data_IF_762251618869
#
_entry.id   IF_762251618869
#
_cell.length_a   1.000
_cell.length_b   1.000
_cell.length_c   1.000
_cell.angle_alpha   90.00
_cell.angle_beta   90.00
_cell.angle_gamma   90.00
#
_symmetry.space_group_name_H-M   'P 1'
#
loop_
_entity.id
_entity.type
_entity.pdbx_description
1 polymer ?
#
# COMPACT_ATOMS: atom_id res chain seq x y z
N UNK A 1 -37.92 22.77 1.77
CA UNK A 1 -37.15 22.04 0.51
C UNK A 1 -35.76 21.75 1.16
N UNK A 2 -35.72 20.72 0.99
CA UNK A 2 -34.38 19.96 1.26
C UNK A 2 -33.44 19.98 0.42
N UNK A 3 -32.27 20.86 1.14
CA UNK A 3 -31.36 20.79 -0.22
C UNK A 3 -30.62 18.99 0.33
N UNK A 4 -30.75 18.36 -0.88
CA UNK A 4 -29.57 17.44 -0.36
C UNK A 4 -28.49 17.74 -0.85
N UNK A 5 -27.87 17.43 0.10
CA UNK A 5 -26.25 17.87 0.10
C UNK A 5 -25.34 17.13 -0.57
N UNK A 6 -24.72 17.37 -2.12
CA UNK A 6 -24.49 16.73 -3.03
C UNK A 6 -23.11 16.38 -2.26
N UNK A 7 -22.94 14.96 -2.30
CA UNK A 7 -22.00 13.86 -1.41
C UNK A 7 -20.53 14.86 -2.10
N UNK A 8 -20.05 15.29 -1.52
CA UNK A 8 -18.80 15.63 -1.41
C UNK A 8 -17.55 14.83 -3.22
N UNK A 9 -17.15 14.53 -3.96
CA UNK A 9 -16.43 14.09 -5.10
C UNK A 9 -15.88 13.37 -4.24
N UNK A 10 -15.82 11.59 -4.21
CA UNK A 10 -14.72 11.06 -3.87
C UNK A 10 -12.90 11.22 -4.37
N UNK A 11 -12.36 11.39 -3.23
CA UNK A 11 -10.96 11.49 -3.76
C UNK A 11 -10.62 10.56 -4.79
N UNK A 12 -9.79 11.19 -5.56
CA UNK A 12 -9.27 10.26 -6.96
C UNK A 12 -8.60 8.96 -5.88
N UNK A 13 -8.49 7.37 -6.91
CA UNK A 13 -7.93 6.49 -6.49
C UNK A 13 -6.30 6.58 -6.17
N UNK A 14 -5.77 7.34 -7.01
CA UNK A 14 -4.06 7.95 -6.98
C UNK A 14 -3.83 8.68 -5.95
N UNK A 15 -4.83 10.06 -5.39
CA UNK A 15 -4.55 10.79 -4.18
C UNK A 15 -4.68 10.07 -3.02
N UNK A 16 -5.71 8.71 -3.25
CA UNK A 16 -6.07 8.32 -1.75
C UNK A 16 -4.42 7.72 -1.49
N UNK A 17 -3.88 6.59 -2.61
CA UNK A 17 -2.49 6.21 -2.34
C UNK A 17 -1.73 7.42 -1.86
N UNK A 18 -1.65 8.18 -2.58
CA UNK A 18 -0.26 9.11 -2.56
C UNK A 18 -0.67 9.99 -0.91
N UNK A 19 -1.71 10.03 -0.29
CA UNK A 19 -2.26 10.57 1.05
C UNK A 19 -1.36 9.53 2.25
N UNK A 20 -1.35 7.73 1.85
CA UNK A 20 -0.87 6.95 2.27
C UNK A 20 0.85 6.92 2.71
N UNK A 21 1.49 7.77 1.43
CA UNK A 21 2.66 7.98 1.30
C UNK A 21 2.75 9.34 2.47
N UNK A 22 2.16 10.07 2.60
CA UNK A 22 2.27 11.35 2.84
C UNK A 22 1.74 11.62 4.40
N UNK A 23 1.33 10.26 4.95
CA UNK A 23 1.64 10.43 6.39
C UNK A 23 2.68 9.97 7.24
N UNK A 24 2.62 10.90 8.15
CA UNK A 24 4.01 10.98 9.03
C UNK A 24 3.85 10.02 10.16
N UNK A 25 4.31 8.66 10.34
CA UNK A 25 4.81 8.29 9.46
C UNK A 25 4.61 7.68 8.37
N UNK A 26 4.92 7.00 7.61
CA UNK A 26 4.02 6.55 6.20
C UNK A 26 3.65 5.20 6.57
N UNK A 27 1.76 5.32 6.16
CA UNK A 27 1.34 4.10 6.72
C UNK A 27 1.74 3.00 5.57
N UNK A 28 1.33 1.80 6.68
CA UNK A 28 1.66 0.83 6.84
C UNK A 28 0.74 -0.30 7.03
N UNK A 29 -0.59 -1.12 6.15
CA UNK A 29 -1.04 -1.73 7.21
C UNK A 29 -0.30 -2.93 7.45
N UNK A 30 -1.01 -3.24 8.90
CA UNK A 30 -0.37 -4.32 9.42
C UNK A 30 0.44 -3.81 11.06
N UNK A 31 0.88 -3.11 10.55
CA UNK A 31 1.61 -2.31 11.52
C UNK A 31 0.61 -0.80 12.01
N UNK A 32 0.19 -0.13 11.42
CA UNK A 32 -0.60 0.97 11.75
C UNK A 32 -2.29 0.95 11.84
N UNK A 33 -2.82 1.16 13.16
CA UNK A 33 -4.51 0.48 13.19
C UNK A 33 -4.98 2.44 12.96
N UNK A 34 -6.32 2.45 12.72
CA UNK A 34 -7.03 0.99 12.27
C UNK A 34 -6.83 0.50 10.79
N UNK A 35 -6.28 -0.61 10.82
CA UNK A 35 -5.82 -1.06 9.21
C UNK A 35 -7.47 -1.36 8.66
N UNK A 36 -8.04 -2.01 9.68
CA UNK A 36 -9.64 -2.27 9.13
C UNK A 36 -10.58 -1.19 8.86
N UNK A 37 -10.46 -0.35 8.57
CA UNK A 37 -11.14 1.12 8.20
C UNK A 37 -10.52 1.34 6.54
N UNK A 38 -9.17 0.44 6.08
CA UNK A 38 -8.49 0.15 5.09
C UNK A 38 -8.28 -0.68 4.30
N UNK A 39 -8.21 -1.74 4.79
CA UNK A 39 -8.19 -2.42 4.57
C UNK A 39 -9.56 -3.65 4.33
N UNK A 40 -10.58 -4.11 3.12
CA UNK A 40 -11.03 -5.31 2.44
C UNK A 40 -10.54 -6.26 2.59
N UNK A 41 -11.52 -7.66 2.56
CA UNK A 41 -11.44 -8.86 2.03
C UNK A 41 -10.16 -9.73 2.44
N UNK A 42 -9.85 -10.11 1.64
CA UNK A 42 -8.68 -10.99 2.03
C UNK A 42 -7.42 -10.73 2.19
N UNK A 43 -7.38 -9.50 2.12
CA UNK A 43 -6.00 -8.68 2.44
C UNK A 43 -5.98 -8.37 3.99
N UNK A 44 -7.95 -7.89 4.40
CA UNK A 44 -7.76 -7.57 6.20
C UNK A 44 -7.59 -8.68 6.22
N UNK A 45 -7.86 -10.22 5.93
CA UNK A 45 -8.09 -11.64 7.18
C UNK A 45 -6.75 -11.73 7.13
N UNK A 46 -5.74 -11.56 6.08
CA UNK A 46 -4.67 -12.41 5.80
C UNK A 46 -3.55 -11.04 7.39
N UNK A 47 -3.89 -9.55 7.53
CA UNK A 47 -3.37 -9.14 8.03
C UNK A 47 -3.02 -9.24 10.23
N UNK A 48 -5.28 -9.78 9.74
CA UNK A 48 -5.83 -9.94 11.02
C UNK A 48 -5.38 -11.21 11.39
N UNK A 49 -4.77 -12.39 10.36
CA UNK A 49 -4.01 -13.54 10.81
C UNK A 49 -2.68 -13.35 11.45
N UNK A 50 -1.91 -12.20 10.48
CA UNK A 50 -0.75 -11.70 10.99
C UNK A 50 -0.80 -11.67 12.58
N UNK A 51 -1.52 -10.70 12.78
CA UNK A 51 -1.90 -10.38 14.44
C UNK A 51 -1.73 -11.54 15.40
N UNK A 52 -2.82 -12.36 14.62
CA UNK A 52 -3.50 -13.01 15.68
C UNK A 52 -1.98 -14.44 15.77
N UNK A 53 -1.03 -14.46 14.72
CA UNK A 53 -0.01 -15.49 14.89
C UNK A 53 1.54 -14.28 15.81
N UNK A 54 1.44 -13.12 15.64
CA UNK A 54 2.29 -12.24 16.19
C UNK A 54 2.10 -12.14 17.53
N UNK A 55 0.55 -12.17 18.29
CA UNK A 55 0.11 -12.68 19.56
C UNK A 55 0.72 -13.61 20.22
N UNK A 56 0.46 -14.89 19.38
CA UNK A 56 0.94 -16.43 19.58
C UNK A 56 2.70 -16.86 19.72
N UNK A 57 3.25 -15.85 19.41
CA UNK A 57 4.73 -15.85 19.16
C UNK A 57 5.56 -15.11 19.48
N UNK A 58 5.54 -14.35 20.38
CA UNK A 58 6.11 -13.35 20.99
C UNK A 58 6.41 -12.01 20.16
N UNK A 59 5.27 -11.78 19.42
CA UNK A 59 5.72 -10.60 18.83
C UNK A 59 5.76 -10.65 17.38
N UNK A 60 6.40 -12.46 16.62
CA UNK A 60 6.56 -12.35 15.68
C UNK A 60 5.27 -12.88 14.90
N UNK A 61 4.89 -12.28 13.74
CA UNK A 61 3.63 -13.09 12.75
C UNK A 61 4.62 -13.13 11.41
N UNK A 62 3.62 -13.98 10.67
CA UNK A 62 3.90 -13.80 9.14
C UNK A 62 4.48 -12.97 8.19
N UNK A 63 4.23 -11.68 8.67
CA UNK A 63 4.63 -10.39 7.92
C UNK A 63 5.98 -9.95 8.21
N UNK A 64 7.12 -9.75 8.20
CA UNK A 64 8.26 -9.75 8.78
C UNK A 64 8.86 -8.16 7.93
N UNK A 65 7.83 -7.19 6.97
CA UNK A 65 8.23 -6.46 6.07
C UNK A 65 7.25 -5.43 6.31
N UNK A 66 7.59 -4.32 6.14
CA UNK A 66 6.97 -3.29 5.56
C UNK A 66 5.85 -3.81 4.43
N UNK A 67 4.22 -3.29 4.20
CA UNK A 67 3.89 -3.89 3.30
C UNK A 67 4.00 -2.63 2.23
N UNK A 68 4.17 -1.18 2.36
CA UNK A 68 3.69 -0.07 2.17
C UNK A 68 5.39 0.29 1.36
N UNK A 69 5.83 -0.55 1.81
CA UNK A 69 7.76 -0.07 1.52
C UNK A 69 8.38 -1.25 0.64
N UNK A 70 7.86 -2.83 0.65
CA UNK A 70 8.79 -3.86 0.41
C UNK A 70 10.55 -3.94 0.84
N UNK A 71 10.23 -3.36 2.41
CA UNK A 71 11.19 -3.42 3.07
C UNK A 71 11.39 -3.52 4.31
N UNK A 72 12.31 -3.25 5.06
CA UNK A 72 12.33 -3.24 6.09
C UNK A 72 12.36 -2.30 7.01
N UNK A 73 12.84 -1.07 6.45
CA UNK A 73 13.02 0.08 6.28
C UNK A 73 13.81 1.20 4.74
N UNK A 74 13.20 2.38 5.44
CA UNK A 74 13.19 3.29 4.27
C UNK A 74 13.71 4.79 4.69
N UNK A 75 14.76 5.41 3.88
CA UNK A 75 14.31 6.69 4.04
C UNK A 75 13.53 7.80 3.89
N UNK A 76 12.19 7.70 4.34
CA UNK A 76 10.51 8.29 3.78
C UNK A 76 11.01 9.70 3.54
N UNK A 77 12.27 10.57 3.90
CA UNK A 77 11.97 12.02 3.27
C UNK A 77 12.54 11.36 1.26
N UNK A 78 13.14 10.55 1.10
CA UNK A 78 13.57 10.05 -0.24
C UNK A 78 12.25 9.67 -0.56
N UNK A 79 11.65 8.65 -0.32
CA UNK A 79 10.86 8.15 -0.71
C UNK A 79 9.18 9.17 -1.20
N UNK A 80 8.57 10.21 -0.45
CA UNK A 80 8.24 11.09 -0.46
C UNK A 80 8.53 11.84 -1.52
N UNK A 81 9.78 12.28 -1.73
CA UNK A 81 10.16 13.25 -2.94
C UNK A 81 10.10 12.62 -4.32
N UNK A 82 10.58 10.78 -4.48
CA UNK A 82 10.72 10.51 -5.27
C UNK A 82 9.57 9.56 -5.49
N UNK A 83 8.06 10.02 -5.22
CA UNK A 83 7.07 9.12 -5.21
C UNK A 83 6.77 9.59 -6.61
N UNK A 84 6.18 8.61 -7.46
CA UNK A 84 5.79 8.40 -8.65
C UNK A 84 3.95 7.60 -8.53
N UNK A 85 3.01 8.46 -8.38
CA UNK A 85 1.34 7.49 -8.33
C UNK A 85 0.60 7.60 -9.58
N UNK A 86 0.27 6.49 -10.13
CA UNK A 86 -0.10 6.25 -11.05
C UNK A 86 -1.25 5.22 -11.17
N UNK A 87 -2.54 5.56 -11.95
CA UNK A 87 -3.37 4.28 -12.40
C UNK A 87 -3.24 3.46 -13.43
N UNK A 88 -3.01 1.94 -13.23
CA UNK A 88 -2.30 0.85 -14.43
C UNK A 88 -3.59 0.24 -14.81
N UNK A 89 -4.62 0.22 -14.40
CA UNK A 89 -5.64 -0.40 -14.92
C UNK A 89 -6.87 0.09 -14.68
N UNK A 90 -8.04 0.43 -15.64
CA UNK A 90 -9.21 0.93 -15.61
C UNK A 90 -10.28 -0.22 -14.76
N UNK A 91 -10.64 0.30 -14.25
CA UNK A 91 -12.00 -1.13 -13.42
C UNK A 91 -12.14 -2.12 -13.66
N UNK A 92 -11.58 -3.37 -13.03
CA UNK A 92 -12.30 -4.79 -13.25
C UNK A 92 -12.47 -5.36 -12.06
N UNK A 93 -13.76 -5.94 -12.08
CA UNK A 93 -14.51 -6.27 -10.98
C UNK A 93 -14.56 -5.44 -10.06
N UNK A 94 -15.09 -4.26 -10.31
CA UNK A 94 -15.43 -3.02 -9.46
C UNK A 94 -13.56 -2.68 -8.64
N UNK A 95 -12.69 -2.93 -9.31
CA UNK A 95 -11.46 -2.97 -8.74
C UNK A 95 -10.41 -2.03 -8.93
N UNK A 96 -10.32 -0.62 -8.90
CA UNK A 96 -9.14 -0.14 -10.03
C UNK A 96 -7.44 -0.19 -8.88
N UNK A 97 -6.56 -0.69 -9.97
CA UNK A 97 -5.16 -1.11 -9.76
C UNK A 97 -4.49 0.76 -9.81
N UNK A 98 -4.13 1.02 -8.85
CA UNK A 98 -2.85 1.95 -8.85
C UNK A 98 -1.44 1.36 -8.66
N UNK A 99 -0.39 2.12 -8.86
CA UNK A 99 1.23 1.96 -8.59
C UNK A 99 1.74 2.96 -7.85
N UNK A 100 1.94 2.86 -6.46
CA UNK A 100 3.38 3.70 -6.06
C UNK A 100 4.64 3.43 -6.46
N UNK A 101 5.57 4.06 -7.24
CA UNK A 101 6.79 3.89 -7.95
C UNK A 101 7.80 4.94 -6.82
N UNK A 102 9.15 4.62 -6.19
CA UNK A 102 9.83 5.54 -5.14
C UNK A 102 11.09 4.92 -5.38
N UNK A 103 12.01 5.80 -4.92
CA UNK A 103 13.25 5.23 -4.15
C UNK A 103 13.18 4.83 -2.68
N UNK A 104 13.96 3.80 -2.22
CA UNK A 104 13.84 3.85 -1.04
C UNK A 104 14.71 4.19 -0.22
N UNK A 105 16.30 4.12 -0.98
CA UNK A 105 17.03 4.65 -0.12
C UNK A 105 17.89 5.30 -1.61
N UNK A 106 18.65 6.40 -1.30
CA UNK A 106 20.15 7.10 -2.40
C UNK A 106 21.34 6.72 -1.84
N UNK A 107 21.77 6.32 -2.92
CA UNK A 107 22.86 6.11 -2.75
C UNK A 107 24.04 6.71 -2.99
N UNK A 108 25.26 7.30 -2.28
CA UNK A 108 26.05 8.12 -3.25
C UNK A 108 26.97 7.46 -4.38
N UNK A 109 26.72 8.52 -5.26
CA UNK A 109 27.86 8.15 -6.26
C UNK A 109 27.08 6.88 -7.68
N UNK A 110 25.47 7.22 -7.00
CA UNK A 110 24.51 5.88 -7.98
C UNK A 110 24.01 7.36 -8.82
N UNK A 111 23.69 7.14 -10.18
CA UNK A 111 22.83 8.21 -10.72
C UNK A 111 21.60 8.12 -10.28
N UNK A 112 21.07 9.05 -10.73
CA UNK A 112 18.99 8.59 -10.23
C UNK A 112 18.19 7.70 -11.19
N UNK A 113 18.89 7.57 -12.12
CA UNK A 113 18.11 6.51 -13.08
C UNK A 113 18.61 4.95 -12.87
N UNK A 114 19.77 5.45 -11.96
CA UNK A 114 20.55 3.84 -11.74
C UNK A 114 19.91 3.40 -10.16
N UNK A 115 19.63 4.02 -9.26
CA UNK A 115 18.86 3.99 -7.89
C UNK A 115 17.89 2.54 -8.53
N UNK A 116 17.92 2.04 -7.20
CA UNK A 116 17.01 0.79 -6.80
C UNK A 116 15.39 1.33 -6.82
N UNK A 117 14.73 1.52 -7.83
CA UNK A 117 13.59 1.83 -7.77
C UNK A 117 12.25 0.72 -6.84
N UNK A 118 11.16 0.92 -6.04
CA UNK A 118 10.11 -0.04 -5.49
C UNK A 118 9.23 0.14 -5.89
N UNK A 119 8.58 -0.82 -6.55
CA UNK A 119 6.97 -0.40 -7.00
C UNK A 119 6.06 -1.67 -6.26
N UNK A 120 4.91 -0.61 -5.59
CA UNK A 120 3.93 -1.45 -5.19
C UNK A 120 2.88 -0.66 -5.76
N UNK A 121 1.61 -2.13 -6.34
CA UNK A 121 0.34 -2.00 -6.25
C UNK A 121 -0.41 -2.32 -5.57
N UNK A 122 -1.19 -1.23 -5.30
CA UNK A 122 -2.42 -1.00 -4.82
C UNK A 122 -3.78 -1.77 -5.70
N UNK A 123 -4.33 -2.66 -5.22
CA UNK A 123 -5.71 -2.90 -5.60
C UNK A 123 -7.11 -2.16 -5.05
N UNK A 124 -7.99 -1.10 -5.27
CA UNK A 124 -8.23 -0.17 -4.94
C UNK A 124 -9.76 -0.82 -5.15
N UNK A 125 -11.22 -1.03 -3.93
CA UNK A 125 -12.58 -1.19 -4.41
C UNK A 125 -13.11 0.47 -3.54
N UNK A 126 -13.64 1.02 -4.50
CA UNK A 126 -14.63 1.88 -4.04
C UNK A 126 -15.92 1.67 -2.96
N UNK A 127 -15.51 2.15 -2.17
CA UNK A 127 -17.31 2.05 -0.94
C UNK A 127 -17.51 2.93 -0.54
N UNK A 128 -18.80 3.34 0.30
CA UNK A 128 -19.42 4.61 0.16
C UNK A 128 -19.10 5.40 1.30
N UNK A 129 -17.92 4.42 2.04
CA UNK A 129 -17.14 5.70 2.93
C UNK A 129 -15.52 6.28 2.44
N UNK A 130 -15.45 6.05 1.14
CA UNK A 130 -13.56 5.98 0.97
C UNK A 130 -13.57 5.29 -0.20
N UNK A 131 -11.97 5.07 -0.54
CA UNK A 131 -11.28 3.59 -1.12
C UNK A 131 -11.05 3.21 0.15
N UNK A 132 -10.76 1.47 -0.43
CA UNK A 132 -10.69 0.28 0.36
C UNK A 132 -9.79 -0.50 0.07
N UNK A 133 -8.41 -0.62 0.18
CA UNK A 133 -7.09 -1.47 0.31
C UNK A 133 -7.67 -3.07 -0.36
N UNK A 134 -8.15 -3.51 -1.37
CA UNK A 134 -8.77 -4.65 -1.62
C UNK A 134 -7.59 -5.75 -1.33
N UNK A 135 -6.45 -5.20 -2.06
CA UNK A 135 -4.90 -5.91 -1.78
C UNK A 135 -3.83 -4.94 -2.18
N UNK A 136 -2.61 -5.79 -1.57
CA UNK A 136 -1.66 -5.27 -2.01
C UNK A 136 -0.33 -6.12 -2.64
N UNK A 137 0.72 -5.64 -3.44
CA UNK A 137 1.39 -6.48 -3.82
C UNK A 137 2.78 -5.66 -4.57
N UNK A 138 3.66 -5.89 -4.22
CA UNK A 138 5.12 -5.55 -4.21
C UNK A 138 6.13 -6.26 -5.16
N UNK A 139 6.92 -5.79 -6.16
CA UNK A 139 7.67 -6.26 -7.53
C UNK A 139 8.99 -7.23 -6.40
N UNK A 140 9.45 -7.66 -6.75
CA UNK A 140 10.49 -8.46 -5.86
C UNK A 140 11.87 -7.76 -6.31
N UNK A 141 12.64 -6.99 -5.54
CA UNK A 141 13.83 -6.34 -6.29
C UNK A 141 14.92 -6.53 -7.21
N UNK A 142 14.79 -6.50 -8.52
CA UNK A 142 15.29 -7.51 -9.38
C UNK A 142 14.39 -8.21 -10.68
N UNK A 143 13.53 -8.36 -10.56
CA UNK A 143 12.29 -9.09 -11.21
C UNK A 143 11.38 -7.87 -11.47
N UNK A 144 11.10 -8.19 -12.91
CA UNK A 144 9.66 -7.72 -13.44
C UNK A 144 8.25 -7.99 -13.44
N UNK A 145 7.95 -9.11 -12.60
CA UNK A 145 6.86 -9.77 -11.79
C UNK A 145 6.93 -9.14 -10.27
N UNK A 146 5.43 -9.35 -10.09
CA UNK A 146 4.78 -9.04 -8.38
C UNK A 146 5.38 -10.47 -7.38
N UNK A 147 6.12 -10.33 -6.57
CA UNK A 147 6.57 -11.63 -6.43
C UNK A 147 5.92 -11.90 -4.96
N UNK A 148 4.93 -10.80 -4.12
CA UNK A 148 4.01 -11.59 -3.66
C UNK A 148 3.02 -10.30 -3.48
N UNK A 149 1.38 -10.71 -2.62
CA UNK A 149 0.85 -10.70 -2.95
C UNK A 149 -0.20 -10.70 -1.33
N UNK A 150 -0.46 -9.60 -0.53
CA UNK A 150 -0.80 -9.50 0.88
C UNK A 150 -2.03 -10.51 0.91
N UNK A 151 -3.00 -10.79 -0.09
CA UNK A 151 -4.20 -11.32 0.22
C UNK A 151 -3.51 -13.39 0.49
N UNK A 152 -2.47 -12.92 -0.12
CA UNK A 152 -1.57 -14.48 -0.45
C UNK A 152 -0.35 -15.13 0.94
N UNK A 153 -0.13 -13.98 1.52
CA UNK A 153 0.37 -13.67 2.66
C UNK A 153 -0.57 -14.40 3.66
N UNK A 154 0.48 -15.39 4.54
CA UNK A 154 0.17 -15.93 6.00
C UNK A 154 -1.27 -16.73 6.04
N UNK A 155 -1.22 -17.88 4.55
CA UNK A 155 -2.00 -18.36 4.64
C UNK A 155 -1.90 -20.00 5.63
#
# INVERSE_FOLDING_TARGET
>A
MTTVALAEPLQSATDFVRALYMSEPIYNPGFDEPFEERLTGPALAAVEKNEDDAAASEGVGCIDFMLSLNAQDADEATVRRTLEVDEVSSETDGRISVEATFIGFEFEGIPADQQTQTVIRYDLLAMDDGWRIADISGKAVGDDEFGWRLSELCQ
#
